data_IF_502944932865
#
_entry.id   IF_502944932865
#
_cell.length_a   1.000
_cell.length_b   1.000
_cell.length_c   1.000
_cell.angle_alpha   90.00
_cell.angle_beta   90.00
_cell.angle_gamma   90.00
#
_symmetry.space_group_name_H-M   'P 1'
#
loop_
_entity.id
_entity.type
_entity.pdbx_description
1 polymer ?
#
# COMPACT_ATOMS: atom_id res chain seq x y z
N UNK A 1 -24.21 -16.25 15.14
CA UNK A 1 -23.33 -16.40 14.33
C UNK A 1 -22.16 -15.70 15.56
N UNK A 2 -20.77 -16.28 15.69
CA UNK A 2 -20.06 -16.12 16.87
C UNK A 2 -19.33 -14.61 16.14
N UNK A 3 -18.33 -14.40 16.89
CA UNK A 3 -17.44 -13.11 16.59
C UNK A 3 -16.61 -13.96 15.80
N UNK A 4 -15.77 -15.47 16.13
CA UNK A 4 -14.60 -15.86 15.10
C UNK A 4 -15.62 -16.11 13.70
N UNK A 5 -16.95 -16.86 13.71
CA UNK A 5 -17.65 -17.22 12.52
C UNK A 5 -17.91 -15.72 11.97
N UNK A 6 -18.17 -14.57 12.27
CA UNK A 6 -18.32 -13.10 11.14
C UNK A 6 -16.41 -12.47 11.47
N UNK A 7 -15.13 -13.21 11.62
CA UNK A 7 -14.59 -12.71 11.04
C UNK A 7 -13.69 -13.31 10.37
N UNK A 8 -14.21 -15.05 9.84
CA UNK A 8 -13.20 -15.57 9.26
C UNK A 8 -14.60 -15.90 7.94
N UNK A 9 -15.82 -15.50 7.67
CA UNK A 9 -16.93 -14.57 6.50
C UNK A 9 -15.68 -13.07 6.22
N UNK A 10 -15.65 -12.13 6.79
CA UNK A 10 -15.29 -11.12 6.53
C UNK A 10 -13.49 -11.25 5.97
N UNK A 11 -12.45 -12.19 6.73
CA UNK A 11 -11.53 -12.53 6.05
C UNK A 11 -11.59 -12.95 4.64
N UNK A 12 -12.34 -14.17 3.99
CA UNK A 12 -12.43 -14.72 3.18
C UNK A 12 -12.93 -13.74 2.51
N UNK A 13 -14.27 -12.67 2.52
CA UNK A 13 -14.84 -11.63 1.86
C UNK A 13 -13.83 -11.17 1.05
N UNK A 14 -12.69 -10.33 1.59
CA UNK A 14 -11.57 -9.44 1.94
C UNK A 14 -10.73 -10.34 0.27
N UNK A 15 -10.72 -11.66 0.48
CA UNK A 15 -10.20 -12.37 -0.35
C UNK A 15 -10.88 -12.17 -1.94
N UNK A 16 -11.64 -12.53 -1.57
CA UNK A 16 -12.64 -12.52 -2.97
C UNK A 16 -13.07 -11.39 -3.50
N UNK A 17 -12.99 -10.13 -2.88
CA UNK A 17 -13.04 -8.74 -3.65
C UNK A 17 -11.94 -8.81 -4.49
N UNK A 18 -10.45 -8.89 -3.30
CA UNK A 18 -9.57 -9.09 -4.42
C UNK A 18 -9.03 -9.52 -5.65
N UNK A 19 -9.20 -11.07 -5.53
CA UNK A 19 -9.43 -11.96 -6.02
C UNK A 19 -10.45 -11.20 -7.80
N UNK A 20 -11.41 -11.05 -7.62
CA UNK A 20 -12.53 -10.63 -8.68
C UNK A 20 -12.11 -9.26 -9.38
N UNK A 21 -11.46 -8.18 -8.54
CA UNK A 21 -10.86 -7.32 -8.99
C UNK A 21 -9.14 -7.50 -9.45
N UNK A 22 -8.53 -8.06 -9.44
CA UNK A 22 -7.37 -8.68 -9.56
C UNK A 22 -6.31 -8.10 -9.01
N UNK A 23 -6.64 -7.11 -7.49
CA UNK A 23 -5.73 -6.69 -6.97
C UNK A 23 -4.86 -7.52 -6.20
N UNK A 24 -4.09 -8.63 -5.97
CA UNK A 24 -3.42 -9.68 -5.54
C UNK A 24 -4.15 -9.65 -4.01
N UNK A 25 -2.83 -10.72 -4.04
CA UNK A 25 -3.35 -11.24 -1.84
C UNK A 25 -4.12 -10.05 -0.92
N UNK A 26 -5.05 -9.85 -0.07
CA UNK A 26 -4.64 -8.70 0.54
C UNK A 26 -4.13 -8.66 1.69
N UNK A 27 -3.95 -10.31 1.72
CA UNK A 27 -3.07 -10.39 3.11
C UNK A 27 -1.74 -10.31 2.96
N UNK A 28 -0.79 -10.05 2.26
CA UNK A 28 0.35 -10.02 1.43
C UNK A 28 0.72 -8.26 1.74
N UNK A 29 2.08 -8.29 2.71
CA UNK A 29 2.62 -7.09 2.55
C UNK A 29 1.79 -5.81 3.59
N UNK A 30 1.61 -5.00 2.84
CA UNK A 30 1.07 -3.69 2.85
C UNK A 30 -0.32 -4.01 2.20
N UNK A 31 -0.34 -4.75 1.18
CA UNK A 31 -1.86 -4.80 0.04
C UNK A 31 -3.30 -4.32 0.63
N UNK A 32 -3.60 -4.29 1.73
CA UNK A 32 -4.91 -4.28 2.36
C UNK A 32 -4.54 -2.33 2.73
N UNK A 33 -3.89 -2.12 3.08
CA UNK A 33 -3.32 -0.69 3.38
C UNK A 33 -3.28 0.21 2.40
N UNK A 34 -2.87 -0.13 1.10
CA UNK A 34 -2.68 0.27 0.43
C UNK A 34 -3.83 0.36 -0.57
N UNK A 35 -4.97 -0.81 -0.73
CA UNK A 35 -6.33 -0.83 -1.32
C UNK A 35 -7.10 0.38 -0.54
N UNK A 36 -7.28 0.36 1.03
CA UNK A 36 -7.67 1.85 1.45
C UNK A 36 -7.48 2.66 1.69
N UNK A 37 -5.77 2.77 1.76
CA UNK A 37 -5.18 4.21 0.95
C UNK A 37 -5.66 4.82 -0.38
N UNK A 38 -5.57 3.93 -1.54
CA UNK A 38 -6.37 4.45 -3.18
C UNK A 38 -7.89 4.74 -2.65
N UNK A 39 -8.60 4.09 -1.96
CA UNK A 39 -10.01 4.41 -1.54
C UNK A 39 -10.21 5.77 -1.20
N UNK A 40 -9.64 6.25 -0.24
CA UNK A 40 -9.21 7.43 0.96
C UNK A 40 -9.45 8.55 -0.11
N UNK A 41 -8.13 8.25 -1.24
CA UNK A 41 -7.72 9.10 -1.90
C UNK A 41 -8.48 9.03 -2.93
N UNK A 42 -8.94 8.27 -3.82
CA UNK A 42 -10.12 8.28 -4.68
C UNK A 42 -8.71 7.78 -5.92
N UNK A 43 -8.00 7.08 -5.37
CA UNK A 43 -7.39 6.66 -6.60
C UNK A 43 -7.42 5.16 -7.34
N UNK A 44 -6.73 4.84 -8.85
CA UNK A 44 -6.70 3.30 -8.80
C UNK A 44 -6.39 2.39 -8.34
N UNK A 45 -6.48 1.01 -8.22
CA UNK A 45 -5.65 0.15 -7.36
C UNK A 45 -4.70 0.07 -8.63
N UNK A 46 -3.24 -0.45 -8.42
CA UNK A 46 -2.69 -0.98 -9.62
C UNK A 46 -2.90 -2.39 -9.56
N UNK A 47 -2.91 -2.95 -10.76
CA UNK A 47 -3.28 -4.43 -10.81
C UNK A 47 -2.00 -5.64 -10.30
N UNK A 48 -1.02 -5.52 -10.37
CA UNK A 48 0.16 -5.71 -9.53
C UNK A 48 0.77 -5.87 -8.60
N UNK A 49 1.57 -6.70 -7.89
CA UNK A 49 1.50 -6.84 -6.43
C UNK A 49 3.53 -6.10 -6.37
N UNK A 50 3.97 -5.64 -7.60
CA UNK A 50 5.45 -5.61 -8.12
C UNK A 50 5.04 -4.07 -9.26
N UNK A 51 5.74 -3.16 -8.84
CA UNK A 51 5.51 -2.14 -9.29
C UNK A 51 4.94 -1.18 -8.55
N UNK A 52 4.01 0.14 -9.29
CA UNK A 52 3.24 1.21 -8.56
C UNK A 52 1.90 0.35 -7.62
N UNK A 53 1.80 0.88 -6.30
CA UNK A 53 1.16 0.68 -5.37
C UNK A 53 -0.34 1.01 -6.05
N UNK A 54 -0.89 2.23 -6.76
CA UNK A 54 -1.63 2.84 -7.36
C UNK A 54 -1.38 3.72 -8.55
N UNK A 55 -2.40 4.27 -9.07
CA UNK A 55 -2.78 5.33 -10.28
C UNK A 55 -3.29 6.73 -9.54
N UNK A 56 -2.57 7.80 -9.67
CA UNK A 56 -2.79 9.12 -9.24
C UNK A 56 -3.42 9.98 -10.15
N UNK A 57 -3.77 10.84 -10.53
CA UNK A 57 -4.10 12.28 -11.66
C UNK A 57 -2.65 12.07 -12.00
N UNK A 58 -1.61 12.33 -11.80
CA UNK A 58 0.18 11.95 -12.47
C UNK A 58 0.49 10.81 -12.93
N UNK A 59 -0.39 9.69 -12.58
CA UNK A 59 0.09 8.55 -12.83
C UNK A 59 0.43 7.52 -12.18
N UNK A 60 1.35 6.75 -12.30
CA UNK A 60 1.88 5.61 -11.18
C UNK A 60 2.14 6.09 -9.81
N UNK A 61 1.69 5.92 -8.82
CA UNK A 61 2.76 6.52 -7.69
C UNK A 61 2.73 5.02 -6.44
N UNK A 62 3.29 5.53 -5.53
CA UNK A 62 4.05 4.92 -4.36
C UNK A 62 3.43 5.19 -2.94
N UNK A 63 3.41 3.98 -2.28
CA UNK A 63 2.22 4.21 -1.07
C UNK A 63 3.36 3.70 0.29
N UNK A 64 3.17 4.36 0.93
CA UNK A 64 4.26 3.70 2.75
C UNK A 64 2.91 4.09 3.65
N UNK A 65 2.88 2.76 4.47
CA UNK A 65 2.32 3.35 5.65
C UNK A 65 3.06 2.26 6.93
N UNK A 66 2.41 2.79 7.97
CA UNK A 66 3.11 2.59 9.33
C UNK A 66 1.85 2.50 10.33
N UNK A 67 2.23 1.77 10.93
CA UNK A 67 1.32 1.39 12.12
C UNK A 67 1.94 2.05 13.83
N UNK A 68 3.06 2.26 13.80
CA UNK A 68 3.84 2.99 14.99
C UNK A 68 3.29 4.04 15.16
N UNK A 69 3.72 4.82 16.32
CA UNK A 69 3.34 5.97 16.70
C UNK A 69 3.91 7.11 16.38
N UNK A 70 4.56 7.51 15.08
CA UNK A 70 5.23 7.94 13.91
C UNK A 70 5.01 7.85 12.76
N UNK A 71 4.75 8.75 11.80
CA UNK A 71 4.87 8.52 10.62
C UNK A 71 6.18 8.43 10.15
N UNK A 72 6.85 7.63 9.29
CA UNK A 72 8.02 7.32 8.58
C UNK A 72 7.62 6.41 7.40
N UNK A 73 8.60 6.87 6.00
CA UNK A 73 8.35 6.09 5.35
C UNK A 73 9.80 5.17 4.80
N UNK A 74 9.85 4.19 5.18
CA UNK A 74 10.52 2.74 4.80
C UNK A 74 10.71 2.29 3.55
N UNK A 75 11.82 3.00 2.82
CA UNK A 75 12.45 2.25 1.62
C UNK A 75 13.51 1.04 1.78
N UNK A 76 13.42 0.05 1.80
CA UNK A 76 14.21 -1.03 1.78
C UNK A 76 13.70 -2.38 1.00
N UNK A 77 14.89 -3.60 0.71
CA UNK A 77 14.93 -4.22 -0.13
C UNK A 77 15.64 -3.56 -1.50
N UNK A 78 16.29 -2.97 -1.46
CA UNK A 78 16.97 -1.68 -2.95
C UNK A 78 17.94 -2.87 -3.19
N UNK A 79 17.73 -3.31 -4.36
CA UNK A 79 19.14 -4.04 -5.20
C UNK A 79 20.17 -3.24 -5.09
N UNK A 80 21.51 -4.11 -5.14
CA UNK A 80 23.03 -3.61 -5.54
C UNK A 80 22.81 -3.29 -6.79
N UNK A 81 23.57 -2.40 -7.42
CA UNK A 81 23.90 -2.51 -8.60
C UNK A 81 25.40 -2.66 -8.78
N UNK A 82 26.23 -2.97 -10.33
CA UNK A 82 27.09 -3.29 -10.30
C UNK A 82 28.46 -1.74 -9.97
N UNK A 83 27.53 -0.21 -10.51
CA UNK A 83 28.07 0.22 -10.01
C UNK A 83 27.46 1.77 -9.46
N UNK A 84 27.70 2.61 -8.83
CA UNK A 84 26.87 3.99 -8.55
C UNK A 84 26.50 4.39 -9.59
N UNK A 85 26.80 4.87 -10.97
CA UNK A 85 26.04 5.48 -11.84
C UNK A 85 24.91 4.15 -11.87
N UNK A 86 25.46 3.10 -12.42
CA UNK A 86 24.20 2.11 -12.45
C UNK A 86 23.19 2.28 -11.06
N UNK A 87 23.07 1.99 -10.19
CA UNK A 87 22.75 2.32 -8.95
C UNK A 87 22.26 3.73 -8.69
N UNK A 88 22.44 4.59 -8.99
CA UNK A 88 21.99 5.77 -9.48
C UNK A 88 20.86 6.11 -10.33
N UNK A 89 21.21 5.60 -11.71
CA UNK A 89 19.98 5.39 -12.79
C UNK A 89 18.78 4.52 -12.56
N UNK A 90 19.26 3.39 -11.55
CA UNK A 90 18.23 2.26 -11.14
C UNK A 90 17.14 3.16 -10.47
N UNK A 91 18.04 3.61 -9.14
CA UNK A 91 17.30 4.59 -7.91
C UNK A 91 16.43 5.71 -8.98
N UNK A 92 16.96 6.77 -9.76
CA UNK A 92 15.49 7.48 -10.54
C UNK A 92 14.75 7.19 -11.55
N UNK A 93 15.35 5.92 -12.00
CA UNK A 93 14.27 5.77 -13.61
C UNK A 93 13.25 4.48 -12.89
N UNK A 94 13.71 3.44 -12.32
CA UNK A 94 13.01 1.80 -11.99
C UNK A 94 12.83 1.77 -10.92
N UNK A 95 13.17 2.51 -9.78
CA UNK A 95 13.01 2.09 -8.70
C UNK A 95 12.32 2.97 -7.61
N UNK A 96 12.75 4.04 -7.18
CA UNK A 96 12.23 5.32 -6.72
C UNK A 96 11.41 6.45 -7.22
N UNK A 97 12.61 6.76 -8.40
CA UNK A 97 11.97 8.38 -9.50
C UNK A 97 11.28 7.79 -10.42
N UNK A 98 10.76 6.16 -11.14
CA UNK A 98 9.97 6.10 -11.38
C UNK A 98 8.31 6.62 -10.96
N UNK A 99 8.03 6.65 -9.74
CA UNK A 99 6.75 7.33 -9.39
C UNK A 99 7.06 8.79 -9.35
N UNK A 100 5.94 9.37 -9.53
CA UNK A 100 5.95 11.31 -9.78
C UNK A 100 5.72 11.67 -8.17
N UNK A 101 4.63 10.71 -7.52
CA UNK A 101 3.74 11.17 -6.18
C UNK A 101 4.07 9.86 -4.97
N UNK A 102 4.78 10.21 -4.05
CA UNK A 102 4.79 9.25 -2.67
C UNK A 102 3.85 10.00 -1.76
N UNK A 103 2.70 8.52 -0.97
CA UNK A 103 2.01 9.25 -0.21
C UNK A 103 2.53 8.43 0.95
N UNK A 104 2.42 8.81 2.25
CA UNK A 104 2.54 8.34 3.33
C UNK A 104 1.71 7.90 4.47
N UNK A 105 0.71 7.17 5.06
CA UNK A 105 0.34 7.31 5.64
C UNK A 105 0.72 6.48 7.31
N UNK A 106 -0.12 7.48 8.14
CA UNK A 106 -0.14 6.56 9.05
C UNK A 106 -1.33 6.11 9.82
N UNK A 107 -1.74 4.59 10.73
CA UNK A 107 -2.91 4.01 10.62
C UNK A 107 -2.93 4.19 12.36
N UNK A 108 -4.20 4.04 12.73
CA UNK A 108 -4.32 3.93 14.66
C UNK A 108 -5.40 3.32 14.17
N UNK A 109 -5.31 1.47 14.42
CA UNK A 109 -5.97 0.48 13.85
C UNK A 109 -6.95 0.45 12.92
N UNK A 110 -7.63 0.59 12.47
CA UNK A 110 -8.02 0.86 11.10
C UNK A 110 -8.08 2.28 10.47
N UNK A 111 -8.19 2.97 11.18
CA UNK A 111 -7.82 4.37 10.46
C UNK A 111 -6.65 4.89 10.62
N UNK A 112 -7.01 5.99 9.09
CA UNK A 112 -6.02 6.48 8.75
C UNK A 112 -5.75 8.14 9.67
N UNK A 113 -4.90 8.34 10.29
CA UNK A 113 -4.70 9.47 11.24
C UNK A 113 -3.80 10.42 10.83
N UNK A 114 -2.77 10.35 9.55
CA UNK A 114 -2.16 11.14 9.42
C UNK A 114 -2.01 10.50 7.62
N UNK A 115 -1.88 11.34 6.72
CA UNK A 115 -1.82 11.10 5.24
C UNK A 115 -0.85 12.50 4.69
N UNK A 116 -0.02 12.05 3.93
CA UNK A 116 0.17 12.98 3.46
C UNK A 116 1.40 13.03 1.78
N UNK A 117 1.20 13.96 1.25
CA UNK A 117 1.81 13.69 -0.52
C UNK A 117 3.18 14.27 -0.49
N UNK A 118 3.94 14.02 -1.06
CA UNK A 118 5.53 14.47 -1.58
C UNK A 118 6.04 13.80 -2.98
N UNK A 119 5.86 15.46 -3.40
CA UNK A 119 6.81 14.74 -4.92
C UNK A 119 7.83 14.03 -4.68
N UNK A 120 8.48 13.11 -5.78
CA UNK A 120 9.19 12.62 -6.19
C UNK A 120 10.56 12.99 -6.06
N UNK A 121 11.10 14.71 -6.14
CA UNK A 121 12.16 15.27 -5.91
C UNK A 121 12.52 15.47 -5.00
N UNK A 122 11.81 15.42 -3.95
CA UNK A 122 11.86 15.86 -2.45
C UNK A 122 12.17 14.23 -1.51
N UNK A 123 11.57 12.87 -2.07
CA UNK A 123 12.24 12.22 -1.95
C UNK A 123 13.53 12.15 -2.61
N UNK A 124 14.01 11.54 -3.33
CA UNK A 124 15.42 11.93 -4.25
C UNK A 124 16.09 12.41 -3.45
N UNK A 125 15.87 13.93 -3.27
CA UNK A 125 16.81 14.86 -2.65
C UNK A 125 17.15 14.18 -0.95
N UNK A 126 16.36 13.70 -0.44
CA UNK A 126 16.70 12.90 0.99
C UNK A 126 17.19 11.51 1.19
N UNK A 127 16.81 10.51 0.18
CA UNK A 127 17.15 9.20 0.15
C UNK A 127 18.71 9.29 -1.05
N UNK A 128 18.92 9.66 -2.07
CA UNK A 128 20.04 9.52 -2.78
C UNK A 128 21.44 9.99 -1.66
N UNK A 129 21.61 11.00 -1.21
CA UNK A 129 23.07 11.17 -0.42
C UNK A 129 22.90 9.88 0.98
N UNK A 130 22.07 9.20 1.30
CA UNK A 130 22.16 8.29 2.15
C UNK A 130 22.11 6.72 1.39
N UNK A 131 21.91 6.74 0.46
CA UNK A 131 21.83 5.40 -0.05
C UNK A 131 23.20 5.17 -0.68
N UNK A 132 24.02 6.69 -1.18
CA UNK A 132 25.55 7.02 -1.63
C UNK A 132 26.12 6.41 -0.66
N UNK A 133 26.09 7.08 0.55
CA UNK A 133 27.11 6.78 1.69
C UNK A 133 27.12 5.17 2.09
N UNK A 134 25.57 4.82 1.82
CA UNK A 134 25.22 2.85 2.36
C UNK A 134 26.22 2.16 1.19
N UNK A 135 26.06 2.86 0.11
CA UNK A 135 26.44 2.07 -1.15
C UNK A 135 27.91 1.77 -1.02
N UNK A 136 28.99 2.69 -0.82
CA UNK A 136 29.94 2.65 -0.55
C UNK A 136 30.75 2.07 0.79
N UNK A 137 30.04 2.15 1.66
CA UNK A 137 30.21 0.98 2.82
C UNK A 137 30.65 0.25 2.87
N UNK A 138 31.79 -0.66 3.19
CA UNK A 138 31.63 -1.98 3.45
C UNK A 138 30.41 -3.00 4.49
N UNK A 139 30.18 -3.69 3.58
CA UNK A 139 29.08 -4.50 4.31
C UNK A 139 29.71 -5.31 5.25
N UNK A 140 29.25 -5.13 6.79
CA UNK A 140 29.31 -6.42 7.28
C UNK A 140 28.33 -7.64 7.78
N UNK A 141 26.98 -7.56 6.78
CA UNK A 141 25.48 -8.61 6.96
C UNK A 141 25.74 -9.80 5.42
N UNK A 142 24.87 -10.02 5.41
CA UNK A 142 24.67 -11.42 4.81
C UNK A 142 23.91 -10.71 3.37
N UNK A 143 22.79 -9.70 4.02
CA UNK A 143 22.13 -9.49 3.04
C UNK A 143 22.72 -7.94 2.55
N UNK A 144 22.75 -7.75 1.04
CA UNK A 144 23.83 -6.47 0.34
C UNK A 144 22.58 -5.27 -0.25
N UNK A 145 21.50 -5.48 0.06
CA UNK A 145 20.33 -4.86 -0.16
C UNK A 145 20.66 -3.30 0.73
N UNK A 146 20.03 -1.92 0.03
CA UNK A 146 20.06 -1.12 0.44
C UNK A 146 18.58 -0.72 1.41
N UNK A 147 18.72 0.57 2.18
CA UNK A 147 17.71 0.62 2.61
C UNK A 147 17.81 2.09 3.62
N UNK A 148 16.38 2.55 3.33
CA UNK A 148 16.47 4.18 3.86
C UNK A 148 15.72 4.66 4.58
N UNK A 149 15.17 5.42 5.56
CA UNK A 149 13.87 5.83 6.00
C UNK A 149 13.73 7.14 6.34
N UNK A 150 12.89 7.43 5.65
CA UNK A 150 12.53 9.31 5.90
C UNK A 150 12.07 9.38 7.08
N UNK A 151 12.45 9.94 8.14
CA UNK A 151 11.25 10.52 9.40
C UNK A 151 10.73 11.38 9.22
N UNK A 152 9.83 11.35 10.44
CA UNK A 152 8.40 12.47 10.44
C UNK A 152 8.93 13.61 10.48
N UNK A 153 9.88 14.14 10.82
CA UNK A 153 10.25 15.39 10.77
C UNK A 153 10.56 15.58 8.87
N UNK A 154 11.24 15.19 8.51
CA UNK A 154 11.63 15.34 6.98
C UNK A 154 9.93 15.66 6.01
N UNK A 155 9.19 14.45 6.46
CA UNK A 155 7.63 14.36 5.68
C UNK A 155 6.97 15.67 6.20
N UNK A 156 6.71 16.26 7.29
CA UNK A 156 6.06 17.58 7.65
C UNK A 156 6.84 18.65 6.99
N UNK A 157 7.76 18.63 6.75
CA UNK A 157 8.83 19.75 6.36
C UNK A 157 8.44 19.80 4.65
N UNK A 158 8.59 18.82 3.99
CA UNK A 158 8.51 18.74 2.74
C UNK A 158 7.34 18.16 1.55
N UNK A 159 6.80 17.62 2.95
CA UNK A 159 5.12 17.19 2.13
C UNK A 159 3.63 17.94 2.41
N UNK A 160 3.13 17.35 1.16
CA UNK A 160 1.57 18.06 1.89
C UNK A 160 0.46 17.26 2.37
N UNK A 161 0.42 17.71 3.76
CA UNK A 161 -0.78 17.12 4.72
C UNK A 161 -2.25 16.94 3.98
N UNK A 162 -2.69 15.74 3.71
CA UNK A 162 -4.35 15.70 2.80
C UNK A 162 -5.17 15.80 3.85
N UNK A 163 -6.35 16.47 3.38
CA UNK A 163 -7.41 16.17 3.86
C UNK A 163 -8.00 14.63 3.80
N UNK A 164 -8.20 14.59 4.69
CA UNK A 164 -9.25 13.13 5.20
C UNK A 164 -10.31 13.10 5.83
N UNK A 165 -11.03 14.97 5.62
CA UNK A 165 -12.73 15.06 5.35
C UNK A 165 -13.53 14.46 4.45
N UNK A 166 -12.64 14.72 2.94
CA UNK A 166 -13.26 14.78 1.73
C UNK A 166 -13.86 13.80 1.46
N UNK A 167 -13.55 12.63 1.98
CA UNK A 167 -14.27 11.03 1.41
C UNK A 167 -15.27 10.60 2.21
N UNK A 168 -15.28 10.55 3.55
CA UNK A 168 -16.53 10.43 4.63
C UNK A 168 -17.51 10.47 4.18
N UNK A 169 -18.02 10.85 2.92
CA UNK A 169 -19.33 11.51 2.94
C UNK A 169 -20.24 10.39 2.10
N UNK A 170 -19.98 9.11 1.11
CA UNK A 170 -20.34 8.46 0.67
C UNK A 170 -20.29 7.28 1.17
N UNK A 171 -20.21 6.67 2.25
CA UNK A 171 -20.41 5.66 2.65
C UNK A 171 -22.06 5.37 3.32
N UNK A 172 -22.62 4.93 2.29
CA UNK A 172 -23.90 4.20 2.56
C UNK A 172 -23.76 3.47 3.34
N UNK A 173 -24.44 3.44 4.73
CA UNK A 173 -24.71 2.07 5.21
C UNK A 173 -24.89 0.87 4.62
N UNK A 174 -24.68 -0.22 5.13
CA UNK A 174 -24.84 -1.50 3.79
C UNK A 174 -25.94 -2.08 4.55
N UNK A 175 -27.27 -2.07 3.82
CA UNK A 175 -28.43 -3.02 4.18
C UNK A 175 -28.01 -4.46 4.30
N UNK A 176 -29.06 -4.26 5.80
CA UNK A 176 -28.86 -5.56 6.19
C UNK A 176 -28.83 -6.79 5.21
N UNK A 177 -28.23 -7.94 4.88
CA UNK A 177 -28.24 -9.20 4.21
C UNK A 177 -29.86 -9.35 4.73
N UNK A 178 -30.99 -9.21 3.97
CA UNK A 178 -32.22 -9.89 3.75
C UNK A 178 -31.80 -10.98 3.64
N UNK A 179 -31.93 -12.47 4.46
CA UNK A 179 -32.03 -13.74 4.04
C UNK A 179 -32.89 -14.50 3.46
N UNK A 180 -32.43 -14.32 2.02
CA UNK A 180 -33.45 -15.41 1.42
C UNK A 180 -33.19 -16.85 1.99
N UNK A 181 -33.69 -18.04 2.50
CA UNK A 181 -33.82 -18.80 2.43
C UNK A 181 -34.63 -19.36 1.75
N UNK A 182 -34.45 -19.98 0.30
CA UNK A 182 -35.23 -20.74 -0.19
C UNK A 182 -34.16 -22.02 -1.24
N UNK A 183 -33.61 -23.06 -0.67
CA UNK A 183 -33.36 -23.75 -1.61
C UNK A 183 -33.62 -25.23 -0.91
N UNK A 184 -35.07 -25.56 -1.24
CA UNK A 184 -35.49 -26.71 -1.48
C UNK A 184 -34.88 -27.60 -2.20
N UNK A 185 -34.47 -28.68 -1.71
CA UNK A 185 -33.72 -29.87 -3.17
C UNK A 185 -35.52 -30.70 -3.21
N UNK A 186 -35.57 -30.80 -4.67
CA UNK A 186 -36.77 -32.02 -4.70
C UNK A 186 -35.93 -33.08 -5.26
N UNK A 187 -36.53 -33.97 -4.13
CA UNK A 187 -36.37 -35.48 -4.26
C UNK A 187 -37.45 -35.65 -5.86
N UNK A 188 -37.22 -36.14 -6.73
CA UNK A 188 -37.55 -36.71 -7.45
C UNK A 188 -36.92 -38.05 -8.28
N UNK A 189 -37.48 -39.46 -7.96
CA UNK A 189 -37.31 -40.50 -9.12
C UNK A 189 -35.97 -40.93 -9.48
N UNK A 190 -35.23 -42.11 -8.71
CA UNK A 190 -34.43 -43.32 -9.17
C UNK A 190 -36.05 -43.80 -9.61
N UNK A 191 -36.00 -44.52 -10.92
CA UNK A 191 -36.57 -45.74 -11.36
C UNK A 191 -35.98 -46.18 -12.72
N UNK A 192 -35.63 -47.52 -12.48
CA UNK A 192 -35.28 -48.60 -13.61
C UNK A 192 -33.58 -48.40 -13.80
#
# INVERSE_FOLDING_TARGET
MTPQQEFAQLFKRMYQICEQQQWGDPFSYARSREIHMANMLGHQIASTLSGADAIDEDGECEYKSTIGAHIQAVYNGISVQPSWEQQLAYLSSDKIGKYKNHYYARYDGANIVELYKMPVDKVLEFVLPKLHTQYHREKKGKDPRLGVTIPKKYIIEHATLMDLTTHSSSQNTPEPLHNQSTFAPSLDTLVL
#
